data_IF_446487393565
#
_entry.id   IF_446487393565
#
_cell.length_a   1.000
_cell.length_b   1.000
_cell.length_c   1.000
_cell.angle_alpha   90.00
_cell.angle_beta   90.00
_cell.angle_gamma   90.00
#
_symmetry.space_group_name_H-M   'P 1'
#
loop_
_entity.id
_entity.type
_entity.pdbx_description
1 polymer ?
#
# COMPACT_ATOMS: atom_id res chain seq x y z
N UNK A 1 18.76 6.62 -1.23
CA UNK A 1 18.68 5.91 -2.75
C UNK A 1 17.62 4.99 -2.59
N UNK A 2 16.27 5.14 -3.44
CA UNK A 2 15.46 4.30 -3.52
C UNK A 2 15.84 3.43 -5.23
N UNK A 3 16.21 2.17 -4.46
CA UNK A 3 16.59 1.10 -5.45
C UNK A 3 15.07 0.62 -6.24
N UNK A 4 14.93 1.62 -7.09
CA UNK A 4 13.70 1.07 -8.32
C UNK A 4 14.66 1.35 -9.74
N UNK A 5 16.19 0.65 -9.59
CA UNK A 5 16.41 0.49 -11.46
C UNK A 5 15.58 -0.32 -12.42
N UNK A 6 14.83 0.34 -13.17
CA UNK A 6 13.96 -0.32 -13.99
C UNK A 6 12.80 0.71 -14.19
N UNK A 7 12.79 1.51 -14.43
CA UNK A 7 11.16 1.96 -14.85
C UNK A 7 10.05 1.67 -15.93
N UNK A 8 9.82 0.32 -14.63
CA UNK A 8 8.21 0.28 -14.96
C UNK A 8 7.69 1.33 -15.12
N UNK A 9 6.32 1.58 -16.03
CA UNK A 9 5.42 2.54 -16.23
C UNK A 9 4.94 2.63 -15.23
N UNK A 10 3.88 4.04 -14.80
CA UNK A 10 3.19 3.93 -13.56
C UNK A 10 1.89 3.18 -13.96
N UNK A 11 1.21 2.58 -15.43
CA UNK A 11 0.53 1.72 -15.59
C UNK A 11 1.05 0.07 -15.37
N UNK A 12 1.87 -0.32 -16.07
CA UNK A 12 2.58 -1.27 -15.74
C UNK A 12 2.36 -1.70 -13.96
N UNK A 13 3.19 -0.41 -13.33
CA UNK A 13 3.08 -0.93 -11.58
C UNK A 13 1.66 -1.30 -11.04
N UNK A 14 0.82 -0.13 -11.75
CA UNK A 14 -0.79 -0.50 -10.85
C UNK A 14 -1.12 -1.92 -11.74
N UNK A 15 -0.66 -2.81 -12.62
CA UNK A 15 -1.69 -3.95 -13.18
C UNK A 15 -0.46 -5.64 -12.11
N UNK A 16 0.57 -4.56 -11.98
CA UNK A 16 1.47 -5.93 -10.73
C UNK A 16 0.94 -5.68 -9.77
N UNK A 17 0.35 -4.20 -9.09
CA UNK A 17 0.42 -3.69 -7.63
C UNK A 17 -1.46 -4.69 -7.44
N UNK A 18 -2.08 -4.59 -8.18
CA UNK A 18 -3.37 -5.56 -8.04
C UNK A 18 -3.08 -6.79 -8.29
N UNK A 19 -2.74 -7.44 -9.08
CA UNK A 19 -2.00 -9.06 -8.87
C UNK A 19 -1.55 -9.36 -7.90
N UNK A 20 -0.68 -8.44 -7.76
CA UNK A 20 0.00 -8.70 -6.17
C UNK A 20 -1.15 -8.75 -4.87
N UNK A 21 -1.93 -7.76 -5.08
CA UNK A 21 -2.80 -7.10 -4.06
C UNK A 21 -4.21 -8.53 -3.81
N UNK A 22 -4.92 -9.44 -5.28
CA UNK A 22 -5.33 -10.49 -5.21
C UNK A 22 -4.82 -11.50 -4.35
N UNK A 23 -3.69 -11.58 -4.43
CA UNK A 23 -2.96 -12.68 -4.07
C UNK A 23 -2.89 -12.70 -2.54
N UNK A 24 -2.47 -11.42 -2.06
CA UNK A 24 -2.17 -11.31 -0.63
C UNK A 24 -3.49 -11.33 0.19
N UNK A 25 -4.68 -10.99 -0.65
CA UNK A 25 -6.07 -10.82 -0.22
C UNK A 25 -6.17 -12.56 0.36
N UNK A 26 -5.59 -13.43 -0.87
CA UNK A 26 -6.03 -14.88 -0.73
C UNK A 26 -5.26 -15.52 0.51
N UNK A 27 -4.16 -14.91 0.56
CA UNK A 27 -3.23 -15.72 1.64
C UNK A 27 -2.79 -15.48 2.75
N UNK A 28 -3.09 -13.90 3.22
CA UNK A 28 -2.95 -12.92 4.47
C UNK A 28 -4.61 -12.64 5.01
N UNK A 29 -5.03 -12.82 5.96
CA UNK A 29 -6.01 -12.37 6.93
C UNK A 29 -6.02 -10.85 6.84
N UNK A 30 -6.71 -10.33 5.72
CA UNK A 30 -6.71 -9.21 6.09
C UNK A 30 -7.87 -8.36 6.80
N UNK A 31 -7.49 -7.29 7.51
CA UNK A 31 -8.34 -6.46 8.62
C UNK A 31 -9.38 -5.75 8.14
N UNK A 32 -10.61 -5.98 7.47
CA UNK A 32 -11.10 -5.03 7.39
C UNK A 32 -12.48 -4.03 8.22
N UNK A 33 -11.83 -3.52 9.12
CA UNK A 33 -12.61 -2.92 10.04
C UNK A 33 -13.08 -1.82 9.80
N UNK A 34 -13.64 -1.17 9.62
CA UNK A 34 -14.32 -0.16 9.07
C UNK A 34 -13.55 1.63 9.72
N UNK A 35 -13.46 1.25 10.98
CA UNK A 35 -12.65 2.34 12.34
C UNK A 35 -11.18 2.73 11.70
N UNK A 36 -10.80 0.72 12.16
CA UNK A 36 -8.68 1.13 11.52
C UNK A 36 -8.47 1.42 9.94
N UNK A 37 -9.43 1.26 9.36
CA UNK A 37 -9.54 1.73 7.94
C UNK A 37 -9.62 2.98 7.90
N UNK A 38 -9.82 3.48 8.29
CA UNK A 38 -10.75 5.45 8.20
C UNK A 38 -9.04 5.77 9.09
N UNK A 39 -9.11 5.14 10.41
CA UNK A 39 -7.81 5.95 11.07
C UNK A 39 -6.20 5.58 9.93
N UNK A 40 -6.45 4.59 9.69
CA UNK A 40 -4.66 4.59 8.73
C UNK A 40 -5.00 5.21 7.47
N UNK A 41 -6.37 5.45 6.45
CA UNK A 41 -6.40 5.79 5.69
C UNK A 41 -6.29 7.82 5.51
N UNK A 42 -6.68 8.19 7.18
CA UNK A 42 -6.60 9.35 7.27
C UNK A 42 -5.68 9.98 7.59
N UNK A 43 -4.65 8.88 8.26
CA UNK A 43 -3.62 9.13 8.84
C UNK A 43 -2.37 9.03 7.60
N UNK A 44 -2.74 7.98 6.54
CA UNK A 44 -2.01 8.32 4.98
C UNK A 44 -2.06 9.16 4.47
N UNK A 45 -3.46 9.42 3.96
CA UNK A 45 -3.46 10.67 3.59
C UNK A 45 -2.83 12.29 4.19
N UNK A 46 -2.50 12.18 5.20
CA UNK A 46 -1.81 13.21 5.73
C UNK A 46 -0.63 13.51 5.61
N UNK A 47 0.17 12.33 5.73
CA UNK A 47 1.56 11.71 5.55
C UNK A 47 1.76 12.28 3.81
N UNK A 48 0.63 11.88 3.39
CA UNK A 48 1.17 11.73 1.74
C UNK A 48 0.89 13.22 1.26
N UNK A 49 -0.02 14.23 2.01
CA UNK A 49 -0.30 15.19 1.61
C UNK A 49 0.90 16.54 2.07
N UNK A 50 2.08 15.86 2.51
CA UNK A 50 3.16 16.63 2.81
C UNK A 50 4.45 15.99 2.16
N UNK A 51 4.54 14.82 1.39
CA UNK A 51 4.72 14.18 0.58
C UNK A 51 5.36 15.16 -0.82
N UNK A 52 6.80 15.17 -1.14
CA UNK A 52 7.09 15.75 -2.68
C UNK A 52 6.30 14.39 -3.73
N UNK A 53 6.33 15.13 -4.55
CA UNK A 53 6.18 13.87 -5.84
C UNK A 53 5.13 12.80 -5.74
N UNK A 54 4.15 13.17 -5.16
CA UNK A 54 3.04 11.92 -5.35
C UNK A 54 2.59 11.73 -6.59
N UNK A 55 2.64 10.42 -7.39
CA UNK A 55 1.96 10.30 -8.71
C UNK A 55 1.31 9.10 -8.79
N UNK A 56 1.15 8.58 -7.90
CA UNK A 56 -0.28 7.44 -7.68
C UNK A 56 -0.72 7.55 -6.64
N UNK A 57 -2.21 7.16 -6.51
CA UNK A 57 -3.14 7.22 -5.42
C UNK A 57 -1.99 6.01 -4.55
N UNK A 58 -2.47 6.42 -3.20
CA UNK A 58 -2.04 5.38 -1.77
C UNK A 58 -3.47 4.43 -1.29
N UNK A 59 -2.88 3.01 -1.00
CA UNK A 59 -4.00 2.40 -0.71
C UNK A 59 -3.31 1.44 0.70
N UNK A 60 -3.58 2.15 2.07
CA UNK A 60 -3.66 1.80 2.84
C UNK A 60 -4.46 0.35 3.44
N UNK A 61 -3.61 -0.61 4.20
CA UNK A 61 -4.73 -1.69 4.87
C UNK A 61 -3.34 -2.42 5.58
N UNK A 62 -4.59 -3.01 6.56
CA UNK A 62 -4.13 -3.99 7.99
C UNK A 62 -3.94 -5.35 7.63
N UNK A 63 -2.61 -6.00 8.11
CA UNK A 63 -2.77 -7.08 8.13
C UNK A 63 -3.06 -8.00 9.35
N UNK A 64 -3.72 -8.51 9.83
CA UNK A 64 -3.88 -9.40 11.33
C UNK A 64 -2.33 -10.20 11.07
N UNK A 65 -1.49 -9.40 11.79
CA UNK A 65 -0.18 -10.38 12.23
C UNK A 65 -0.30 -10.06 13.50
N UNK A 66 0.22 -10.30 14.67
CA UNK A 66 0.94 -9.87 15.86
C UNK A 66 2.35 -9.47 15.54
N UNK A 67 3.00 -9.56 15.04
CA UNK A 67 4.57 -9.72 14.56
C UNK A 67 4.34 -7.54 13.94
N UNK A 68 5.04 -6.85 14.94
CA UNK A 68 4.98 -5.58 13.82
C UNK A 68 6.15 -5.76 12.70
N UNK A 69 5.16 -5.58 11.38
CA UNK A 69 5.61 -5.53 10.24
C UNK A 69 4.98 -4.62 9.46
N UNK A 70 5.56 -3.43 8.52
CA UNK A 70 5.23 -2.64 7.14
C UNK A 70 6.17 -2.61 6.53
N UNK A 71 5.14 -2.80 5.19
CA UNK A 71 5.96 -3.25 3.65
C UNK A 71 5.02 -2.74 2.41
N UNK A 72 5.51 -1.74 1.69
CA UNK A 72 4.88 -1.15 0.30
C UNK A 72 5.30 -1.71 -1.00
N UNK A 73 4.72 -1.92 -1.89
CA UNK A 73 4.90 -2.59 -3.28
C UNK A 73 4.44 -1.61 -4.30
N UNK A 74 4.19 -1.99 -5.72
CA UNK A 74 3.78 -0.79 -6.65
C UNK A 74 2.02 -1.39 -6.45
N UNK A 75 2.00 0.29 -7.32
CA UNK A 75 0.64 0.74 -7.50
C UNK A 75 -0.02 1.33 -6.32
N UNK A 76 1.43 1.76 -5.23
CA UNK A 76 1.05 2.82 -3.93
C UNK A 76 0.33 1.66 -2.67
N UNK A 77 0.37 0.72 -2.89
CA UNK A 77 0.06 -0.47 -1.57
C UNK A 77 0.59 -0.32 -0.79
N UNK A 78 0.30 -0.07 0.51
CA UNK A 78 1.36 0.34 2.10
C UNK A 78 0.02 -0.87 2.78
N UNK A 79 1.15 -2.20 2.88
CA UNK A 79 0.58 -2.61 4.38
C UNK A 79 0.96 -2.39 5.34
N UNK A 80 0.42 -2.72 6.96
CA UNK A 80 0.86 -2.85 8.02
C UNK A 80 0.24 -3.99 9.01
#
# INVERSE_FOLDING_TARGET
GTAAGGTLSIDQELIYGDAYMRMLRASKPIVNDPVINEYIDSLGHRLVANANDVKTPFHFFMIRDRNINAFAFFGGYVAL
#
